data_IF_440418290447
#
_entry.id   IF_440418290447
#
_cell.length_a   1.000
_cell.length_b   1.000
_cell.length_c   1.000
_cell.angle_alpha   90.00
_cell.angle_beta   90.00
_cell.angle_gamma   90.00
#
_symmetry.space_group_name_H-M   'P 1'
#
loop_
_entity.id
_entity.type
_entity.pdbx_description
1 polymer ?
#
# COMPACT_ATOMS: atom_id res chain seq x y z
N UNK A 1 2.73 -16.63 -7.22
CA UNK A 1 3.44 -15.84 -6.51
C UNK A 1 3.41 -14.45 -7.50
N UNK A 2 3.52 -14.56 -8.40
CA UNK A 2 2.94 -13.30 -9.57
C UNK A 2 1.60 -12.78 -9.04
N UNK A 3 0.17 -13.40 -9.00
CA UNK A 3 -0.59 -12.35 -8.05
C UNK A 3 -0.39 -12.09 -7.02
N UNK A 4 0.12 -12.66 -6.12
CA UNK A 4 0.59 -11.98 -4.82
C UNK A 4 1.40 -10.73 -4.84
N UNK A 5 2.47 -10.61 -5.90
CA UNK A 5 3.40 -9.26 -6.24
C UNK A 5 2.14 -8.49 -6.81
N UNK A 6 1.06 -8.90 -7.64
CA UNK A 6 0.38 -8.04 -8.19
C UNK A 6 -0.90 -7.45 -7.16
N UNK A 7 -1.19 -8.20 -6.34
CA UNK A 7 -2.04 -7.64 -5.46
C UNK A 7 -1.61 -6.73 -4.04
N UNK A 8 -0.49 -6.66 -4.27
CA UNK A 8 0.22 -6.08 -3.11
C UNK A 8 0.80 -5.00 -3.93
N UNK A 9 1.40 -4.89 -4.88
CA UNK A 9 1.04 -2.99 -5.76
C UNK A 9 0.30 -2.70 -5.90
N UNK A 10 -1.13 -3.31 -6.55
CA UNK A 10 -2.71 -2.70 -6.17
C UNK A 10 -2.42 -2.14 -4.70
N UNK A 11 -2.48 -2.66 -3.78
CA UNK A 11 -2.72 -2.04 -2.19
C UNK A 11 -1.69 -1.13 -1.96
N UNK A 12 -0.89 -0.78 -2.57
CA UNK A 12 0.42 0.00 -2.51
C UNK A 12 -0.08 1.29 -2.76
N UNK A 13 -0.78 1.11 -3.98
CA UNK A 13 -1.42 2.27 -4.80
C UNK A 13 -2.50 2.58 -4.45
N UNK A 14 -3.39 1.98 -4.24
CA UNK A 14 -4.73 2.20 -3.28
C UNK A 14 -4.42 2.67 -2.03
N UNK A 15 -3.26 2.60 -1.07
CA UNK A 15 -3.16 3.21 0.28
C UNK A 15 -2.24 4.85 -0.26
N UNK A 16 -1.25 5.01 -1.00
CA UNK A 16 -0.98 5.92 -1.70
C UNK A 16 -1.58 6.95 -1.77
N UNK A 17 -2.64 6.65 -3.28
CA UNK A 17 -4.39 7.49 -3.16
C UNK A 17 -5.05 7.72 -2.11
N UNK A 18 -5.13 6.81 -1.30
CA UNK A 18 -6.06 7.38 -0.06
C UNK A 18 -5.31 8.39 1.02
N UNK A 19 -3.61 8.21 1.17
CA UNK A 19 -3.40 9.03 1.48
C UNK A 19 -3.13 10.50 1.19
N UNK A 20 -2.79 10.79 -0.65
CA UNK A 20 -3.20 11.85 -0.90
C UNK A 20 -4.19 12.93 -0.97
N UNK A 21 -5.55 11.92 -1.23
CA UNK A 21 -6.86 12.58 -1.33
C UNK A 21 -7.06 12.93 0.73
N UNK A 22 -6.50 12.24 1.23
CA UNK A 22 -6.47 13.04 2.79
C UNK A 22 -5.29 14.29 2.75
N UNK A 23 -4.18 14.27 2.83
CA UNK A 23 -3.71 15.59 2.76
C UNK A 23 -4.39 16.73 1.94
N UNK A 24 -4.80 15.93 0.11
CA UNK A 24 -5.41 17.10 -0.24
C UNK A 24 -6.41 17.86 -0.25
N UNK A 25 -7.45 16.97 1.39
CA UNK A 25 -8.96 17.46 1.11
C UNK A 25 -9.33 17.61 2.22
N UNK A 26 -8.02 17.38 3.51
CA UNK A 26 -7.83 17.07 5.09
C UNK A 26 -9.25 16.27 5.79
N UNK A 27 -9.88 16.57 6.76
CA UNK A 27 -11.19 16.15 7.16
C UNK A 27 -12.30 15.21 6.25
N UNK A 28 -12.61 16.34 5.08
CA UNK A 28 -13.64 16.38 3.93
C UNK A 28 -13.20 14.97 3.59
N UNK A 29 -12.11 14.47 3.12
CA UNK A 29 -11.57 13.35 2.04
C UNK A 29 -12.44 11.98 2.74
N UNK A 30 -12.32 12.22 3.97
CA UNK A 30 -13.31 10.82 4.78
C UNK A 30 -14.97 10.79 4.15
N UNK A 31 -15.26 11.74 3.61
CA UNK A 31 -16.83 11.34 3.20
C UNK A 31 -16.46 10.77 1.57
N UNK A 32 -15.87 10.77 1.01
CA UNK A 32 -15.23 10.28 -0.66
C UNK A 32 -14.40 8.78 0.22
N UNK A 33 -13.83 8.71 1.05
CA UNK A 33 -13.03 6.99 0.69
C UNK A 33 -13.98 6.40 1.84
N UNK A 34 -15.07 7.02 2.70
CA UNK A 34 -16.32 5.93 3.98
C UNK A 34 -17.09 6.86 3.53
N UNK A 35 -18.11 6.98 2.59
CA UNK A 35 -19.62 7.53 2.54
C UNK A 35 -20.36 6.84 3.92
N UNK A 36 -21.30 7.78 3.82
CA UNK A 36 -21.99 7.22 5.15
C UNK A 36 -21.71 6.81 6.07
N UNK A 37 -20.90 6.95 6.67
CA UNK A 37 -20.09 6.91 7.81
C UNK A 37 -19.81 7.92 8.51
N UNK A 38 -20.04 8.51 10.11
CA UNK A 38 -20.27 9.62 10.64
C UNK A 38 -18.94 9.61 11.53
N UNK A 39 -17.44 9.65 10.71
CA UNK A 39 -16.55 9.67 11.50
C UNK A 39 -15.76 11.24 11.68
N UNK A 40 -15.69 10.83 13.02
CA UNK A 40 -14.59 12.06 13.76
C UNK A 40 -13.43 13.21 12.94
N UNK A 41 -12.75 13.87 13.19
CA UNK A 41 -11.34 14.01 13.04
C UNK A 41 -10.61 13.25 12.98
N UNK A 42 -11.06 12.43 14.50
CA UNK A 42 -9.91 11.62 14.74
C UNK A 42 -9.45 10.46 14.03
N UNK A 43 -10.78 10.05 13.48
CA UNK A 43 -9.95 9.15 12.55
C UNK A 43 -9.01 9.48 11.20
N UNK A 44 -9.78 10.85 10.90
CA UNK A 44 -8.37 11.37 9.55
C UNK A 44 -6.50 11.68 10.12
N UNK A 45 -7.22 12.28 11.62
CA UNK A 45 -5.66 12.21 11.97
C UNK A 45 -4.80 10.77 12.23
N UNK A 46 -5.82 9.56 12.69
CA UNK A 46 -5.10 8.31 12.62
C UNK A 46 -4.55 7.84 11.04
N UNK A 47 -5.53 7.61 10.29
CA UNK A 47 -4.66 7.62 9.12
C UNK A 47 -3.79 8.35 8.50
N UNK A 48 -3.70 9.94 8.87
CA UNK A 48 -2.44 10.58 8.76
C UNK A 48 -1.23 10.08 9.02
N UNK A 49 -1.57 9.21 10.54
CA UNK A 49 0.00 9.08 11.38
C UNK A 49 0.09 7.50 10.28
N UNK A 50 -0.93 6.91 10.57
CA UNK A 50 -1.14 4.85 10.14
C UNK A 50 -0.33 4.77 8.71
N UNK A 51 -0.70 5.89 7.44
CA UNK A 51 -0.93 5.42 6.23
C UNK A 51 0.36 5.34 5.72
N UNK A 52 1.28 6.40 6.01
CA UNK A 52 2.36 6.40 5.73
C UNK A 52 3.40 4.95 6.12
N UNK A 53 3.26 4.36 7.47
CA UNK A 53 3.79 3.52 7.94
C UNK A 53 3.56 1.96 6.96
N UNK A 54 2.18 1.78 6.71
CA UNK A 54 1.49 0.74 5.56
C UNK A 54 2.30 1.25 4.48
N UNK A 55 2.00 1.87 3.87
CA UNK A 55 3.26 2.23 2.71
C UNK A 55 4.79 1.73 2.59
N UNK A 56 5.32 2.11 3.99
CA UNK A 56 6.59 1.39 3.90
C UNK A 56 6.92 0.32 4.10
N UNK A 57 5.47 -0.37 4.46
CA UNK A 57 5.36 -1.60 4.94
C UNK A 57 5.14 -3.05 3.48
N UNK A 58 4.03 -2.31 2.85
CA UNK A 58 4.14 -2.65 1.35
C UNK A 58 5.04 -2.99 0.27
N UNK A 59 6.12 -1.37 0.53
CA UNK A 59 7.01 -1.45 -0.39
C UNK A 59 8.28 -2.09 -0.23
N UNK A 60 8.55 -2.27 1.50
CA UNK A 60 9.38 -3.64 1.72
C UNK A 60 9.14 -5.15 1.16
N UNK A 61 7.92 -5.31 1.53
CA UNK A 61 7.19 -7.03 1.20
C UNK A 61 7.21 -6.94 -0.28
N UNK A 62 6.86 -6.28 -1.01
CA UNK A 62 7.23 -6.02 -2.28
C UNK A 62 8.36 -6.41 -3.07
N UNK A 63 9.37 -5.16 -2.31
CA UNK A 63 11.06 -5.59 -2.46
C UNK A 63 11.17 -6.80 -2.27
N UNK A 64 11.10 -7.63 -0.69
CA UNK A 64 11.72 -8.56 -0.27
C UNK A 64 11.05 -10.05 -1.65
N UNK A 65 9.95 -9.72 -2.24
CA UNK A 65 8.91 -10.67 -3.36
C UNK A 65 10.40 -10.63 -4.14
N UNK A 66 10.25 -9.61 -4.80
CA UNK A 66 10.89 -9.05 -6.20
C UNK A 66 12.34 -9.83 -5.97
N UNK A 67 13.19 -9.19 -5.09
CA UNK A 67 14.41 -10.25 -4.77
C UNK A 67 14.35 -11.55 -4.90
N UNK A 68 13.80 -12.15 -4.38
CA UNK A 68 13.12 -13.61 -3.99
C UNK A 68 12.61 -14.53 -5.51
N UNK A 69 12.43 -13.77 -6.21
CA UNK A 69 11.69 -14.52 -7.53
C UNK A 69 13.16 -13.94 -8.67
N UNK A 70 13.65 -12.92 -8.49
CA UNK A 70 15.40 -13.01 -8.99
C UNK A 70 16.46 -13.80 -8.49
N UNK A 71 16.15 -14.16 -7.31
CA UNK A 71 17.31 -14.83 -6.72
C UNK A 71 17.12 -16.55 -7.39
N UNK A 72 15.62 -16.91 -7.47
CA UNK A 72 14.89 -18.13 -7.52
C UNK A 72 15.39 -18.25 -9.69
N UNK A 73 15.01 -16.96 -10.07
CA UNK A 73 15.45 -17.15 -11.47
C UNK A 73 17.00 -17.67 -11.88
N UNK A 74 18.04 -16.96 -11.04
CA UNK A 74 19.39 -17.18 -11.37
C UNK A 74 19.77 -18.31 -11.04
N UNK A 75 19.25 -18.90 -9.70
CA UNK A 75 19.49 -20.54 -9.60
C UNK A 75 19.01 -21.63 -10.67
N UNK A 76 18.08 -21.10 -11.27
CA UNK A 76 17.36 -22.13 -12.41
C UNK A 76 18.22 -21.66 -13.28
N UNK A 77 18.92 -21.10 -14.01
CA UNK A 77 20.47 -20.38 -14.96
C UNK A 77 21.13 -20.92 -14.58
N UNK A 78 22.03 -21.65 -13.43
CA UNK A 78 23.26 -21.98 -13.36
C UNK A 78 23.21 -23.81 -13.46
N UNK A 79 21.82 -23.90 -12.75
CA UNK A 79 21.59 -25.63 -13.26
C UNK A 79 21.41 -26.56 -14.29
N UNK A 80 21.30 -25.30 -15.62
CA UNK A 80 21.69 -26.17 -17.16
C UNK A 80 22.80 -25.80 -17.85
#
# INVERSE_FOLDING_TARGET
MAYLLENLKASLEQTKERLNLLNERGVEALNILYPGLNYGGMLYYQLIETLPKQIEQLEKRIEEMENKEILKTNQLSDAI
#
